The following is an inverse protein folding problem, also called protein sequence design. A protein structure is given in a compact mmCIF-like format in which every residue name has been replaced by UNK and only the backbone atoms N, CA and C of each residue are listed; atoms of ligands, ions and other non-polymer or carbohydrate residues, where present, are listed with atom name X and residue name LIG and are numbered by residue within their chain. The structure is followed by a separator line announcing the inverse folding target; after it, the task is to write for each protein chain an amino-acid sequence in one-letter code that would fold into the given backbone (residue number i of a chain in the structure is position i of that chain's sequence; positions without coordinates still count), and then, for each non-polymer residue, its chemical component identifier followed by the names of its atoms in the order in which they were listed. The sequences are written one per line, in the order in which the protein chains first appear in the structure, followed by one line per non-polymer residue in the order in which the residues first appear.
data_IF_079885483672
#
_entry.id   IF_079885483672
#
_cell.length_a   1.000
_cell.length_b   1.000
_cell.length_c   1.000
_cell.angle_alpha   90.00
_cell.angle_beta   90.00
_cell.angle_gamma   90.00
#
_symmetry.space_group_name_H-M   'P 1'
#
loop_
_entity.id
_entity.type
_entity.pdbx_description
1 polymer ?
#
# COMPACT_ATOMS: atom_id res chain seq x y z
N UNK A 1 21.32 1.71 -5.91
CA UNK A 1 20.23 2.04 -5.26
C UNK A 1 19.24 1.93 -6.60
N UNK A 2 17.71 1.78 -6.50
CA UNK A 2 17.04 1.35 -7.29
C UNK A 2 16.18 2.71 -7.40
N UNK A 3 15.91 2.89 -8.32
CA UNK A 3 14.38 4.32 -8.20
C UNK A 3 13.77 3.93 -8.89
N UNK A 4 12.22 4.24 -8.33
CA UNK A 4 10.91 3.37 -8.96
C UNK A 4 10.16 4.68 -9.17
N UNK A 5 9.13 4.38 -10.39
CA UNK A 5 8.27 5.64 -10.57
C UNK A 5 7.18 4.87 -10.11
N UNK A 6 5.72 5.04 -10.42
CA UNK A 6 4.66 4.99 -9.54
C UNK A 6 4.06 3.97 -9.91
N UNK A 7 4.23 3.13 -11.24
CA UNK A 7 3.60 2.19 -12.11
C UNK A 7 4.39 1.21 -11.91
N UNK A 8 5.98 1.49 -12.00
CA UNK A 8 7.03 0.49 -11.54
C UNK A 8 6.67 -0.17 -10.12
N UNK A 9 6.50 0.91 -9.03
CA UNK A 9 6.35 0.40 -7.82
C UNK A 9 4.96 -0.77 -7.70
N UNK A 10 4.15 -0.08 -8.26
CA UNK A 10 2.73 -1.26 -8.65
C UNK A 10 3.21 -2.86 -9.50
N UNK A 11 3.71 -2.49 -10.53
CA UNK A 11 3.95 -3.30 -10.90
C UNK A 11 4.52 -4.51 -10.19
N UNK A 12 5.72 -4.27 -9.19
CA UNK A 12 5.98 -4.59 -8.32
C UNK A 12 5.60 -5.87 -7.46
N UNK A 13 4.05 -5.44 -7.32
CA UNK A 13 2.92 -6.27 -6.91
C UNK A 13 2.09 -7.02 -7.17
N UNK A 14 2.58 -6.86 -8.96
CA UNK A 14 1.20 -7.29 -10.03
C UNK A 14 0.45 -6.80 -10.50
N UNK A 15 0.29 -5.13 -10.15
CA UNK A 15 -0.81 -3.99 -10.26
C UNK A 15 -0.90 -3.27 -11.50
N UNK A 16 -1.53 -2.95 -11.89
CA UNK A 16 -1.60 -1.51 -13.18
C UNK A 16 -2.10 -0.96 -12.63
N UNK A 17 -1.74 0.56 -12.76
CA UNK A 17 -2.37 1.87 -12.46
C UNK A 17 -3.03 2.21 -13.47
N UNK A 18 -4.12 3.19 -13.34
CA UNK A 18 -5.12 2.92 -14.46
C UNK A 18 -4.49 4.58 -14.82
N UNK A 19 -3.96 5.23 -13.72
CA UNK A 19 -3.19 6.58 -14.24
C UNK A 19 -2.37 6.79 -13.53
N UNK A 20 -1.04 6.85 -14.42
CA UNK A 20 0.72 6.50 -13.74
C UNK A 20 1.42 7.42 -13.15
N UNK A 21 0.40 8.46 -13.16
CA UNK A 21 0.85 9.54 -12.56
C UNK A 21 0.19 10.01 -11.05
N UNK A 22 -0.84 10.02 -11.20
CA UNK A 22 -1.78 10.27 -9.78
C UNK A 22 -2.60 8.90 -9.10
N UNK A 23 -2.23 7.70 -9.40
CA UNK A 23 -2.73 6.28 -8.89
C UNK A 23 -2.65 6.42 -7.53
N UNK A 24 -3.84 6.31 -6.86
CA UNK A 24 -3.76 6.26 -5.07
C UNK A 24 -4.10 4.35 -4.68
N UNK A 25 -4.60 3.42 -5.95
CA UNK A 25 -4.62 2.08 -5.53
C UNK A 25 -5.08 1.55 -6.70
N UNK A 26 -4.54 0.14 -6.53
CA UNK A 26 -4.94 -0.67 -7.94
C UNK A 26 -4.98 -2.69 -7.06
N UNK A 27 -5.56 -3.09 -8.04
CA UNK A 27 -5.99 -4.46 -7.35
C UNK A 27 -5.10 -5.21 -8.10
N UNK A 28 -4.17 -6.08 -7.61
CA UNK A 28 -3.12 -7.10 -8.16
C UNK A 28 -3.38 -8.28 -8.80
N UNK A 29 -2.59 -8.88 -9.84
CA UNK A 29 -3.01 -9.73 -9.96
C UNK A 29 -3.52 -11.04 -8.96
N UNK A 30 -2.72 -11.26 -7.80
CA UNK A 30 -3.77 -12.34 -6.87
C UNK A 30 -4.57 -11.67 -6.34
N UNK A 31 -5.11 -10.81 -6.38
CA UNK A 31 -6.46 -9.86 -5.25
C UNK A 31 -5.89 -9.07 -4.67
N UNK A 32 -4.90 -9.02 -4.44
CA UNK A 32 -4.63 -7.72 -3.31
C UNK A 32 -5.09 -6.37 -3.77
N UNK A 33 -5.31 -5.73 -3.04
CA UNK A 33 -5.02 -4.16 -2.89
C UNK A 33 -3.93 -3.34 -2.52
N UNK A 34 -3.10 -3.04 -4.03
CA UNK A 34 -2.35 -1.86 -3.23
C UNK A 34 -2.67 -0.49 -3.08
N UNK A 35 -1.74 -0.03 -2.54
CA UNK A 35 -2.26 1.05 -2.41
C UNK A 35 -1.11 2.34 -1.62
N UNK A 36 -1.37 3.83 -2.53
CA UNK A 36 -0.51 4.79 -2.34
C UNK A 36 -0.59 5.18 -0.74
N UNK A 37 0.77 5.21 -0.12
CA UNK A 37 0.51 5.90 0.77
C UNK A 37 1.73 7.12 1.67
N UNK A 38 1.26 8.23 1.60
CA UNK A 38 2.22 8.74 1.63
C UNK A 38 3.01 8.95 3.72
N UNK A 39 4.20 9.06 3.52
CA UNK A 39 4.57 8.62 4.75
C UNK A 39 4.15 9.57 5.60
N UNK A 40 3.72 10.98 5.33
CA UNK A 40 2.83 11.90 6.51
C UNK A 40 1.73 11.35 7.01
N UNK A 41 1.05 10.38 6.99
CA UNK A 41 0.10 9.75 7.12
C UNK A 41 0.21 8.51 7.72
N UNK A 42 1.63 8.21 7.95
CA UNK A 42 1.81 6.39 8.70
C UNK A 42 2.21 7.23 10.38
N UNK A 43 1.94 6.00 10.87
CA UNK A 43 1.97 5.77 12.28
C UNK A 43 2.18 4.70 12.62
N UNK A 44 2.42 4.64 14.09
CA UNK A 44 2.91 3.53 14.73
C UNK A 44 1.89 3.42 16.07
N UNK A 45 1.11 3.13 15.83
CA UNK A 45 0.20 2.93 17.34
C UNK A 45 0.09 1.73 17.86
N UNK A 46 1.48 0.91 17.94
CA UNK A 46 1.39 0.16 18.47
C UNK A 46 2.42 -0.70 18.33
N UNK A 47 3.52 -1.62 18.79
CA UNK A 47 4.83 -2.24 18.04
C UNK A 47 4.34 -3.04 17.35
N UNK A 48 5.20 -2.85 16.18
CA UNK A 48 4.85 -4.01 15.41
C UNK A 48 3.76 -3.34 14.30
N UNK A 49 3.14 -2.46 14.31
CA UNK A 49 1.40 -1.66 13.43
C UNK A 49 2.39 -0.90 12.96
N UNK A 50 2.27 -0.66 11.37
CA UNK A 50 2.23 0.64 10.91
C UNK A 50 1.01 0.91 10.34
N UNK A 51 0.64 2.06 10.66
CA UNK A 51 -1.34 2.56 10.20
C UNK A 51 -0.99 3.76 9.62
N UNK A 52 -1.93 3.51 7.86
CA UNK A 52 -1.91 4.83 7.29
C UNK A 52 -3.55 5.27 7.19
N UNK A 53 -3.68 5.81 7.87
CA UNK A 53 -5.07 6.76 7.66
C UNK A 53 -5.08 8.04 6.66
N UNK A 54 -6.04 7.92 5.92
CA UNK A 54 -7.13 8.81 5.15
C UNK A 54 -8.02 9.38 4.93
N UNK A 55 -8.61 10.37 4.14
CA UNK A 55 -9.69 10.30 3.68
C UNK A 55 -10.08 10.32 2.14
N UNK A 56 -11.10 10.19 1.69
CA UNK A 56 -10.74 9.89 0.20
C UNK A 56 -10.93 11.15 -0.64
N UNK A 57 -12.21 12.13 0.04
CA UNK A 57 -11.82 13.81 -0.47
C UNK A 57 -10.97 14.42 -0.83
N UNK A 58 -9.92 14.17 0.97
CA UNK A 58 -9.22 15.38 0.72
C UNK A 58 -8.04 14.76 0.09
N UNK A 59 -7.76 13.08 -0.26
CA UNK A 59 -6.64 12.72 -0.86
C UNK A 59 -6.07 12.80 -2.16
N UNK A 60 -7.52 13.21 -3.22
CA UNK A 60 -7.68 12.65 -4.39
C UNK A 60 -7.70 13.77 -5.28
N UNK A 61 -6.96 14.46 -5.78
CA UNK A 61 -6.75 15.66 -6.78
C UNK A 61 -7.70 15.22 -8.01
N UNK A 62 -8.07 13.56 -8.13
CA UNK A 62 -8.47 12.93 -9.44
C UNK A 62 -9.31 12.82 -9.13
N UNK A 63 -10.82 13.13 -9.80
CA UNK A 63 -11.72 12.21 -9.45
C UNK A 63 -12.21 10.70 -9.62
N UNK A 64 -11.51 10.10 -10.60
CA UNK A 64 -11.54 8.94 -10.78
C UNK A 64 -10.87 7.84 -10.19
N UNK A 65 -9.47 8.90 -9.85
CA UNK A 65 -8.73 7.72 -8.99
C UNK A 65 -9.25 7.70 -6.86
N UNK A 66 -10.15 8.79 -6.98
CA UNK A 66 -10.92 9.06 -5.70
C UNK A 66 -12.05 7.64 -5.91
N UNK A 67 -12.44 7.89 -6.71
CA UNK A 67 -13.61 6.82 -7.42
C UNK A 67 -13.13 5.24 -7.10
N UNK A 68 -11.59 4.95 -7.59
CA UNK A 68 -10.95 3.75 -7.72
C UNK A 68 -10.78 3.56 -6.30
N UNK A 69 -10.42 4.60 -5.25
CA UNK A 69 -9.84 4.29 -4.05
C UNK A 69 -11.18 3.45 -3.69
N UNK A 70 -12.12 4.34 -3.27
CA UNK A 70 -13.05 3.73 -2.79
C UNK A 70 -13.62 2.33 -3.41
N UNK A 71 -13.71 2.01 -4.06
CA UNK A 71 -13.98 0.51 -4.97
C UNK A 71 -13.09 -0.37 -4.34
N UNK A 72 -11.92 0.20 -4.53
CA UNK A 72 -11.01 -0.77 -3.86
C UNK A 72 -11.16 -1.11 -2.59
N UNK A 73 -11.19 -0.20 -1.80
CA UNK A 73 -11.28 -0.09 -0.06
C UNK A 73 -12.12 -0.96 0.39
N UNK A 74 -13.40 -0.54 -0.54
CA UNK A 74 -14.63 -1.27 0.05
C UNK A 74 -14.54 -2.47 -0.65
N UNK A 75 -13.87 -3.40 -1.54
CA UNK A 75 -13.38 -4.71 -1.88
C UNK A 75 -12.68 -5.50 -0.95
N UNK A 76 -11.30 -4.76 -0.36
CA UNK A 76 -10.76 -4.99 1.07
C UNK A 76 -11.45 -5.31 1.85
N UNK A 77 -12.26 -4.45 2.33
CA UNK A 77 -12.77 -4.51 3.30
C UNK A 77 -14.02 -5.76 3.68
N UNK A 78 -14.77 -5.56 2.16
CA UNK A 78 -16.16 -6.56 2.25
C UNK A 78 -15.54 -7.99 2.47
N UNK A 79 -14.37 -8.23 1.53
CA UNK A 79 -13.77 -9.30 1.01
C UNK A 79 -12.27 -9.97 1.97
N UNK A 80 -12.50 -8.89 2.59
CA UNK A 80 -11.11 -9.09 3.13
C UNK A 80 -9.75 -9.57 2.64
N UNK A 81 -9.75 -8.69 1.92
CA UNK A 81 -8.38 -8.68 0.69
C UNK A 81 -7.07 -8.11 1.70
N UNK A 82 -6.02 -8.44 1.28
CA UNK A 82 -4.92 -8.00 1.81
C UNK A 82 -4.32 -7.18 1.28
N UNK A 83 -4.20 -5.77 1.87
CA UNK A 83 -3.50 -4.44 1.16
C UNK A 83 -2.08 -4.42 1.26
N UNK A 84 -1.38 -4.08 0.19
CA UNK A 84 0.00 -4.09 -0.25
C UNK A 84 0.32 -2.44 -0.22
N UNK A 85 1.61 -2.27 0.09
CA UNK A 85 1.87 -0.56 0.40
C UNK A 85 2.77 -0.14 -0.41
N UNK A 86 2.88 0.77 -1.42
CA UNK A 86 3.93 1.68 -1.86
C UNK A 86 3.73 3.01 -1.45
N UNK A 87 5.18 3.13 -0.27
CA UNK A 87 5.18 4.45 -0.10
C UNK A 87 5.87 5.46 -1.10
N UNK A 88 5.79 6.89 -0.61
CA UNK A 88 5.82 7.79 -1.31
C UNK A 88 5.96 9.14 -0.58
N UNK A 89 7.79 9.59 -0.44
CA UNK A 89 7.97 10.12 0.59
C UNK A 89 8.22 11.50 -0.17
N UNK A 90 7.59 12.72 0.02
CA UNK A 90 8.12 14.05 -0.82
C UNK A 90 10.12 14.53 -0.20
N UNK A 91 10.70 14.29 -1.13
CA UNK A 91 11.79 14.85 -1.21
C UNK A 91 12.11 16.37 -1.56
N UNK A 92 13.34 16.96 -0.81
CA UNK A 92 13.82 18.33 -1.72
C UNK A 92 13.11 18.58 -3.42
N UNK A 93 12.31 19.23 -3.69
CA UNK A 93 12.08 19.84 -5.03
C UNK A 93 11.24 19.08 -5.36
N UNK A 94 11.23 18.90 -6.97
CA UNK A 94 10.21 17.48 -7.53
C UNK A 94 10.06 16.62 -7.03
N UNK A 95 10.97 16.28 -6.73
CA UNK A 95 10.82 14.35 -7.05
C UNK A 95 10.46 14.13 -5.62
N UNK A 96 10.28 12.88 -5.73
CA UNK A 96 9.49 11.92 -4.66
C UNK A 96 10.12 11.15 -4.55
N UNK A 97 10.17 10.39 -3.45
CA UNK A 97 11.19 8.92 -3.56
C UNK A 97 9.64 7.95 -2.98
N UNK A 98 10.03 6.75 -3.70
CA UNK A 98 8.91 6.17 -4.24
C UNK A 98 9.77 4.32 -3.91
N UNK A 99 8.88 4.14 -2.94
CA UNK A 99 9.11 2.63 -2.42
C UNK A 99 8.58 1.16 -1.82
N UNK A 100 9.14 0.86 -2.17
CA UNK A 100 7.59 -0.63 -1.38
C UNK A 100 8.17 -1.39 -0.36
N UNK A 101 7.31 -1.79 0.34
CA UNK A 101 7.51 -3.02 1.35
C UNK A 101 6.69 -4.00 1.53
N UNK A 102 7.62 -5.22 0.69
CA UNK A 102 7.25 -6.66 0.96
C UNK A 102 7.02 -7.27 1.97
N UNK A 103 7.64 -6.75 2.98
CA UNK A 103 7.86 -7.69 4.63
C UNK A 103 6.55 -6.85 5.20
N UNK A 104 5.48 -6.13 4.64
CA UNK A 104 4.59 -5.48 5.22
C UNK A 104 3.07 -6.06 4.61
N UNK A 105 2.01 -6.28 5.17
CA UNK A 105 0.89 -6.64 4.43
C UNK A 105 -0.32 -6.17 5.50
N UNK A 106 -1.24 -5.45 5.20
CA UNK A 106 -2.47 -4.31 5.56
C UNK A 106 -3.39 -5.31 5.92
N UNK A 107 -4.39 -4.92 6.39
CA UNK A 107 -5.71 -4.92 6.09
C UNK A 107 -6.38 -3.62 6.67
N UNK A 108 -7.72 -3.72 5.46
CA UNK A 108 -8.35 -2.72 6.15
C UNK A 108 -9.47 -2.36 7.59
N UNK A 109 -8.46 -1.87 8.44
CA UNK A 109 -9.28 -1.84 9.86
C UNK A 109 -10.89 -1.05 9.92
N UNK A 110 -10.80 -0.12 9.28
CA UNK A 110 -12.10 0.46 9.19
C UNK A 110 -11.98 1.50 7.69
N UNK A 111 -13.66 1.33 7.73
CA UNK A 111 -13.62 1.96 6.22
C UNK A 111 -15.13 2.77 6.28
N UNK A 112 -15.50 3.98 6.19
CA UNK A 112 -16.90 4.35 6.27
C UNK A 112 -17.50 5.02 4.96
N UNK A 113 -16.28 4.78 3.62
CA UNK A 113 -17.02 5.60 2.60
C UNK A 113 -16.29 6.69 1.95
N UNK A 114 -15.59 7.22 3.03
CA UNK A 114 -14.97 8.41 3.36
C UNK A 114 -13.66 8.22 3.67
N UNK A 115 -13.68 8.23 5.03
CA UNK A 115 -12.51 7.70 5.74
C UNK A 115 -11.84 6.55 6.07
N UNK A 116 -10.50 6.05 5.60
CA UNK A 116 -10.12 4.83 6.18
C UNK A 116 -8.93 4.61 6.69
N UNK A 117 -8.87 3.42 7.85
CA UNK A 117 -7.53 3.14 8.26
C UNK A 117 -6.90 1.68 7.89
N UNK A 118 -6.14 1.47 7.79
CA UNK A 118 -5.45 0.51 7.18
C UNK A 118 -4.15 0.28 7.90
N UNK A 119 -3.92 -0.80 8.50
CA UNK A 119 -3.16 -1.37 9.38
C UNK A 119 -1.96 -2.56 8.78
N UNK A 120 -1.05 -2.18 8.83
CA UNK A 120 0.03 -2.99 8.50
C UNK A 120 1.16 -3.73 9.67
N UNK A 121 1.13 -5.34 9.24
CA UNK A 121 2.31 -5.65 10.17
C UNK A 121 2.88 -6.68 9.23
N UNK A 122 3.88 -6.77 9.81
CA UNK A 122 5.37 -7.62 9.06
C UNK A 122 4.17 -9.22 8.37
N UNK A 123 4.54 -9.81 7.10
CA UNK A 123 4.17 -11.03 6.52
C UNK A 123 4.88 -11.63 7.51
N UNK A 124 4.23 -13.03 7.89
CA UNK A 124 4.82 -14.08 8.45
C UNK A 124 5.82 -14.64 7.30
N UNK A 125 6.89 -14.97 8.32
CA UNK A 125 8.48 -15.63 7.83
C UNK A 125 7.93 -17.41 7.40
N UNK A 126 8.60 -17.79 6.65
CA UNK A 126 8.68 -19.39 6.59
C UNK A 126 9.74 -19.44 7.85
N UNK A 127 9.95 -20.84 8.32
CA UNK A 127 10.94 -21.63 9.45
C UNK A 127 11.91 -20.82 8.96
N UNK A 128 12.93 -20.24 9.66
CA UNK A 128 13.90 -20.07 9.21
C UNK A 128 14.96 -21.47 9.26
N UNK A 129 14.89 -22.42 9.51
CA UNK A 129 15.43 -23.96 9.09
C UNK A 129 15.72 -23.81 7.94
N UNK A 130 15.53 -23.20 6.91
CA UNK A 130 15.39 -23.52 5.35
C UNK A 130 16.82 -22.72 5.07
N UNK A 131 17.39 -21.99 6.10
CA UNK A 131 18.62 -21.33 6.10
C UNK A 131 19.68 -22.23 7.09
N UNK A 132 19.25 -22.23 7.90
CA UNK A 132 19.77 -22.55 8.35
C UNK A 132 20.32 -24.24 8.24
N UNK A 133 19.52 -25.01 7.77
CA UNK A 133 20.60 -26.06 7.46
C UNK A 133 21.03 -26.00 6.56
N UNK A 134 21.20 -24.67 5.81
CA UNK A 134 22.22 -24.82 5.12
C UNK A 134 23.60 -25.46 5.75
N UNK A 135 23.78 -25.36 6.85
CA UNK A 135 24.88 -25.46 7.09
C UNK A 135 25.35 -26.58 7.67
N UNK A 136 25.07 -26.84 6.89
CA UNK A 136 25.76 -27.58 7.28
C UNK A 136 26.66 -28.29 6.82
#
# INVERSE_FOLDING_TARGET
MERLNLAEAYARYGAKLENRLRGLSAVAEDGAVVLTCETARLARPGIGILRFEGDISTGAPVARASALLREHLTLARDESRPVSMVIVTPSTGRSRNIHIRKDLIGSVASFDGEHYVVDFTRVPQPPRESKVRRKR
#
